data_IF_583701987585
#
_entry.id   IF_583701987585
#
_cell.length_a   1.000
_cell.length_b   1.000
_cell.length_c   1.000
_cell.angle_alpha   90.00
_cell.angle_beta   90.00
_cell.angle_gamma   90.00
#
_symmetry.space_group_name_H-M   'P 1'
#
loop_
_entity.id
_entity.type
_entity.pdbx_description
1 polymer ?
#
# COMPACT_ATOMS: atom_id res chain seq x y z
N UNK A 1 -5.93 -11.30 -15.83
CA UNK A 1 -6.88 -10.15 -15.19
C UNK A 1 -6.80 -9.00 -16.28
N UNK A 2 -7.83 -8.40 -16.43
CA UNK A 2 -7.32 -7.35 -17.44
C UNK A 2 -7.93 -5.77 -16.88
N UNK A 3 -6.47 -5.20 -16.59
CA UNK A 3 -6.39 -3.70 -15.77
C UNK A 3 -7.57 -2.93 -16.39
N UNK A 4 -7.72 -1.97 -15.63
CA UNK A 4 -8.19 -0.81 -15.98
C UNK A 4 -7.29 0.08 -17.20
N UNK A 5 -7.54 0.34 -17.82
CA UNK A 5 -6.87 1.40 -19.10
C UNK A 5 -7.03 2.94 -17.90
N UNK A 6 -5.78 3.62 -17.61
CA UNK A 6 -5.95 4.60 -16.66
C UNK A 6 -6.55 5.86 -17.38
N UNK A 7 -6.98 5.89 -18.42
CA UNK A 7 -6.77 6.84 -19.36
C UNK A 7 -8.97 7.26 -19.00
N UNK A 8 -9.22 6.50 -18.87
CA UNK A 8 -11.16 5.71 -18.82
C UNK A 8 -11.43 6.35 -17.46
N UNK A 9 -10.08 6.72 -16.43
CA UNK A 9 -10.78 6.66 -15.15
C UNK A 9 -9.77 8.30 -14.38
N UNK A 10 -10.43 9.16 -13.63
CA UNK A 10 -9.90 9.90 -12.92
C UNK A 10 -8.79 9.75 -11.76
N UNK A 11 -9.03 8.65 -11.34
CA UNK A 11 -8.42 7.92 -10.16
C UNK A 11 -8.32 6.31 -10.01
N UNK A 12 -7.51 5.91 -10.18
CA UNK A 12 -7.48 4.14 -9.26
C UNK A 12 -7.00 4.00 -8.43
N UNK A 13 -7.59 3.16 -7.21
CA UNK A 13 -7.78 2.95 -6.18
C UNK A 13 -7.33 1.57 -6.04
N UNK A 14 -6.48 1.03 -5.49
CA UNK A 14 -5.55 -0.34 -5.48
C UNK A 14 -5.86 -0.54 -3.67
N UNK A 15 -6.49 -1.63 -3.46
CA UNK A 15 -6.89 -1.76 -1.41
C UNK A 15 -6.73 -3.37 -1.57
N UNK A 16 -6.17 -3.85 -0.56
CA UNK A 16 -5.82 -4.84 -0.36
C UNK A 16 -6.55 -4.99 1.06
N UNK A 17 -6.94 -6.14 1.62
CA UNK A 17 -6.48 -6.66 2.85
C UNK A 17 -5.09 -8.09 2.81
N UNK A 18 -4.62 -7.65 3.78
CA UNK A 18 -3.33 -9.10 3.95
C UNK A 18 -4.46 -10.06 4.25
N UNK A 19 -3.78 -11.34 4.48
CA UNK A 19 -4.59 -12.57 4.65
C UNK A 19 -4.39 -12.60 5.88
N UNK A 20 -5.19 -12.37 6.61
CA UNK A 20 -5.29 -12.77 8.59
C UNK A 20 -4.23 -13.83 8.42
N UNK A 21 -2.82 -13.32 9.60
CA UNK A 21 -1.91 -14.50 9.76
C UNK A 21 -1.72 -14.39 11.21
N UNK A 22 -1.67 -15.36 12.22
CA UNK A 22 -0.97 -15.16 13.75
C UNK A 22 0.23 -14.48 13.80
N UNK A 23 0.54 -13.70 14.51
CA UNK A 23 1.52 -12.59 14.31
C UNK A 23 2.96 -13.73 14.23
N UNK A 24 2.93 -14.64 14.90
CA UNK A 24 4.54 -15.53 14.86
C UNK A 24 4.84 -15.95 13.33
N UNK A 25 3.38 -16.02 12.72
CA UNK A 25 3.76 -16.50 11.29
C UNK A 25 4.09 -15.44 10.49
N UNK A 26 3.81 -14.21 10.70
CA UNK A 26 3.90 -12.62 9.76
C UNK A 26 5.17 -12.53 9.33
N UNK A 27 6.23 -12.23 10.11
CA UNK A 27 7.54 -11.59 9.99
C UNK A 27 8.52 -13.03 8.61
N UNK A 28 8.15 -14.20 8.58
CA UNK A 28 8.00 -15.59 8.25
C UNK A 28 7.38 -15.24 6.72
N UNK A 29 6.39 -14.98 6.89
CA UNK A 29 5.62 -14.70 5.78
C UNK A 29 5.80 -13.25 4.55
N UNK A 30 6.23 -11.98 5.70
CA UNK A 30 6.92 -10.94 4.99
C UNK A 30 7.78 -11.02 4.61
N UNK A 31 8.50 -11.83 4.89
CA UNK A 31 10.31 -12.22 4.25
C UNK A 31 10.08 -13.27 3.30
N UNK A 32 9.07 -13.84 3.35
CA UNK A 32 9.01 -15.24 2.10
C UNK A 32 8.39 -14.41 0.88
N UNK A 33 9.09 -14.30 0.18
CA UNK A 33 8.53 -13.69 -1.12
C UNK A 33 7.84 -14.67 -2.23
N UNK A 34 7.39 -15.93 -1.84
CA UNK A 34 6.43 -16.62 -2.43
C UNK A 34 5.40 -16.52 -1.42
N UNK A 35 4.84 -15.54 -0.83
CA UNK A 35 3.64 -15.51 -0.03
C UNK A 35 3.09 -14.05 -0.77
N UNK A 36 1.57 -14.14 -0.88
CA UNK A 36 0.73 -12.97 -1.07
C UNK A 36 0.74 -11.65 0.04
N UNK A 37 1.48 -11.96 1.33
CA UNK A 37 1.29 -10.98 1.71
C UNK A 37 2.31 -9.76 2.01
N UNK A 38 3.46 -10.34 1.46
CA UNK A 38 4.71 -9.48 0.88
C UNK A 38 4.19 -8.82 -0.15
N UNK A 39 4.05 -7.86 -0.17
CA UNK A 39 4.28 -6.51 -1.25
C UNK A 39 5.22 -6.44 -2.15
N UNK A 40 6.37 -6.90 -2.21
CA UNK A 40 7.56 -7.38 -2.73
C UNK A 40 7.79 -8.57 -3.20
N UNK A 41 6.64 -9.79 -3.07
CA UNK A 41 6.46 -10.90 -3.53
C UNK A 41 6.02 -11.43 -4.76
N UNK A 42 6.92 -12.37 -5.69
CA UNK A 42 6.61 -12.96 -6.90
C UNK A 42 5.91 -13.96 -7.49
N UNK A 43 4.46 -13.33 -6.25
CA UNK A 43 3.36 -14.28 -6.77
C UNK A 43 2.80 -13.55 -8.74
N UNK A 44 2.70 -14.52 -8.98
CA UNK A 44 2.27 -13.70 -10.58
C UNK A 44 1.55 -12.39 -10.54
N UNK A 45 0.61 -12.96 -10.01
CA UNK A 45 -0.58 -11.13 -10.11
C UNK A 45 -0.02 -10.39 -9.51
N UNK A 46 1.24 -10.12 -8.29
CA UNK A 46 1.36 -8.98 -8.08
C UNK A 46 2.85 -8.81 -8.96
N UNK A 47 3.40 -9.44 -9.45
CA UNK A 47 4.11 -9.06 -10.38
C UNK A 47 3.84 -8.43 -11.38
N UNK A 48 2.48 -8.44 -11.99
CA UNK A 48 1.69 -7.93 -13.09
C UNK A 48 1.25 -7.02 -12.91
N UNK A 49 0.85 -6.40 -11.68
CA UNK A 49 0.34 -5.58 -10.75
C UNK A 49 1.43 -4.26 -10.98
N UNK A 50 2.50 -4.74 -10.29
CA UNK A 50 3.63 -3.72 -10.15
C UNK A 50 4.16 -3.42 -11.42
N UNK A 51 3.88 -4.51 -12.37
CA UNK A 51 4.45 -3.71 -14.08
C UNK A 51 3.29 -2.78 -14.54
N UNK A 52 1.60 -3.09 -14.62
CA UNK A 52 0.87 -2.29 -14.67
C UNK A 52 1.42 -0.81 -14.07
N UNK A 53 1.10 -1.11 -12.72
CA UNK A 53 1.51 0.22 -12.09
C UNK A 53 2.55 0.99 -13.07
N UNK A 54 3.86 0.75 -12.77
CA UNK A 54 4.64 1.50 -13.17
C UNK A 54 5.01 1.69 -14.35
N UNK A 55 4.27 1.30 -15.73
CA UNK A 55 4.33 1.32 -17.16
C UNK A 55 3.31 2.71 -17.21
N UNK A 56 2.08 2.32 -16.43
CA UNK A 56 1.31 4.11 -16.62
C UNK A 56 1.52 4.72 -16.17
N UNK A 57 2.43 5.11 -15.07
CA UNK A 57 2.58 6.46 -14.49
C UNK A 57 3.92 6.70 -15.36
N UNK A 58 4.56 6.26 -15.79
CA UNK A 58 5.15 6.52 -17.37
C UNK A 58 4.59 6.60 -18.89
N UNK A 59 3.44 6.71 -19.07
CA UNK A 59 2.98 6.65 -20.04
C UNK A 59 1.74 8.07 -19.69
N UNK A 60 1.32 8.14 -18.95
CA UNK A 60 -0.48 8.81 -18.43
C UNK A 60 0.31 9.55 -17.18
N UNK A 61 0.66 10.91 -17.29
CA UNK A 61 1.12 12.21 -16.44
C UNK A 61 -0.04 12.37 -15.47
N UNK A 62 -1.40 12.23 -16.18
CA UNK A 62 -2.71 13.02 -15.38
C UNK A 62 -3.42 12.38 -14.50
N UNK A 63 -3.06 10.57 -14.60
CA UNK A 63 -3.88 9.68 -13.85
C UNK A 63 -3.31 9.58 -12.80
N UNK A 64 -3.98 9.57 -11.43
CA UNK A 64 -3.83 9.26 -9.98
C UNK A 64 -4.25 7.90 -9.66
N UNK A 65 -2.88 7.19 -9.06
CA UNK A 65 -3.03 6.53 -8.46
C UNK A 65 -3.07 6.48 -6.55
N UNK A 66 -4.18 5.57 -6.06
CA UNK A 66 -4.45 5.69 -4.72
C UNK A 66 -4.43 4.61 -3.85
N UNK A 67 -3.55 4.21 -2.65
CA UNK A 67 -3.31 2.84 -2.38
C UNK A 67 -3.80 3.11 -0.87
N UNK A 68 -4.60 1.98 -0.52
CA UNK A 68 -5.16 1.61 0.99
C UNK A 68 -4.14 0.42 1.36
N UNK A 69 -3.60 0.69 2.67
CA UNK A 69 -2.73 -0.36 3.48
C UNK A 69 -1.70 -1.27 2.33
N UNK A 70 -2.39 -2.66 2.38
CA UNK A 70 -1.21 -2.66 1.24
C UNK A 70 -1.25 -2.88 -0.24
N UNK A 71 -2.43 -2.15 -0.45
CA UNK A 71 -2.38 -1.35 -1.60
C UNK A 71 -1.23 -0.20 -1.83
N UNK A 72 -1.12 0.77 -1.17
CA UNK A 72 -0.12 1.52 -0.60
C UNK A 72 1.37 1.22 -0.53
N UNK A 73 1.10 -0.34 0.30
CA UNK A 73 2.80 -0.71 -0.55
C UNK A 73 2.78 -1.65 -1.49
N UNK A 74 1.89 -1.95 -2.59
CA UNK A 74 2.22 -2.06 -3.80
C UNK A 74 2.37 -0.87 -4.22
N UNK A 75 2.21 0.13 -4.23
CA UNK A 75 2.69 1.31 -4.86
C UNK A 75 3.85 1.61 -4.64
N UNK A 76 3.99 1.32 -3.17
CA UNK A 76 5.65 2.49 -3.00
C UNK A 76 6.92 0.90 -3.73
N UNK A 77 6.32 -0.23 -3.96
CA UNK A 77 7.25 -1.27 -4.30
C UNK A 77 7.31 -1.05 -5.97
N UNK A 78 5.89 -1.06 -6.40
CA UNK A 78 5.68 -0.58 -7.85
C UNK A 78 6.89 0.63 -8.13
N UNK A 79 7.35 1.47 -7.65
CA UNK A 79 8.11 2.50 -7.60
C UNK A 79 9.83 2.25 -7.27
N UNK A 80 9.50 1.62 -6.70
CA UNK A 80 11.15 0.65 -6.34
C UNK A 80 11.18 1.16 -5.28
N UNK A 81 10.86 1.43 -3.75
CA UNK A 81 10.64 1.95 -3.12
C UNK A 81 10.59 0.43 -1.68
N UNK A 82 11.33 0.49 -0.98
CA UNK A 82 11.22 -0.91 -0.28
C UNK A 82 9.67 -0.73 0.83
N UNK A 83 9.78 -1.78 1.55
CA UNK A 83 8.47 -1.53 2.78
C UNK A 83 8.68 -2.38 3.92
N UNK A 84 9.03 -1.81 4.40
CA UNK A 84 9.42 -2.50 5.84
C UNK A 84 8.48 -2.82 7.20
N UNK A 85 8.64 -4.10 7.68
CA UNK A 85 7.80 -4.66 8.86
C UNK A 85 8.74 -3.89 10.05
N UNK A 86 7.40 -3.13 10.74
CA UNK A 86 7.27 -2.11 12.05
C UNK A 86 7.77 -3.29 12.97
N UNK A 87 8.94 -2.82 14.09
CA UNK A 87 9.53 -3.70 14.94
C UNK A 87 8.47 -3.71 16.13
N UNK A 88 7.19 -3.33 16.06
CA UNK A 88 6.24 -2.94 16.87
C UNK A 88 4.94 -4.08 16.55
N UNK A 89 4.97 -4.62 14.99
CA UNK A 89 3.91 -6.22 14.69
C UNK A 89 3.50 -4.93 13.66
N UNK A 90 2.25 -5.77 13.61
CA UNK A 90 0.68 -4.93 13.34
C UNK A 90 -0.09 -4.27 14.11
N UNK A 91 -0.54 -2.81 13.85
CA UNK A 91 -1.50 -2.19 14.14
C UNK A 91 -2.85 -2.79 14.10
N UNK A 92 -3.22 -3.72 14.97
CA UNK A 92 -4.22 -4.02 15.15
C UNK A 92 -5.34 -2.74 16.01
N UNK A 93 -5.06 -1.76 16.06
CA UNK A 93 -5.80 -0.70 17.06
C UNK A 93 -5.69 0.90 16.39
N UNK A 94 -6.18 1.42 17.61
CA UNK A 94 -6.44 3.20 16.76
C UNK A 94 -5.52 3.80 16.95
N UNK A 95 -4.30 4.20 16.06
CA UNK A 95 -3.06 5.11 16.75
C UNK A 95 -2.96 6.47 16.17
N UNK A 96 -2.47 7.24 17.46
CA UNK A 96 -2.77 8.87 17.13
C UNK A 96 -1.67 9.22 16.19
N UNK A 97 -1.50 9.83 15.14
CA UNK A 97 -0.54 10.35 14.70
C UNK A 97 -0.76 11.86 14.71
N UNK A 98 0.51 12.08 15.40
CA UNK A 98 0.96 14.12 15.44
C UNK A 98 1.14 14.42 14.02
N UNK A 99 0.20 15.46 13.83
CA UNK A 99 0.04 16.10 12.62
C UNK A 99 1.62 16.99 12.29
N UNK A 100 2.07 17.50 11.38
CA UNK A 100 3.41 17.78 10.81
C UNK A 100 2.58 19.57 10.59
N UNK A 101 2.99 21.06 10.58
CA UNK A 101 2.65 22.04 10.06
C UNK A 101 1.48 21.58 9.09
N UNK A 102 2.02 21.17 7.95
CA UNK A 102 1.30 20.85 6.56
C UNK A 102 0.48 19.71 7.21
N UNK A 103 0.25 19.09 7.44
CA UNK A 103 -1.01 18.43 8.48
C UNK A 103 -2.45 18.95 8.89
N UNK A 104 -1.38 19.53 9.59
CA UNK A 104 -2.22 20.77 11.10
C UNK A 104 -3.43 21.75 10.03
N UNK A 105 -2.44 22.03 9.18
CA UNK A 105 -3.04 23.27 8.05
C UNK A 105 -4.07 22.29 7.27
N UNK A 106 -4.04 21.45 6.56
CA UNK A 106 -4.59 20.73 6.07
C UNK A 106 -6.25 19.76 6.73
N UNK A 107 -6.20 19.66 8.30
CA UNK A 107 -6.88 19.23 8.89
C UNK A 107 -7.48 20.02 9.83
N UNK A 108 -6.64 20.91 10.04
CA UNK A 108 -7.32 21.95 11.29
C UNK A 108 -7.52 21.78 12.41
N UNK A 109 -6.46 20.46 12.87
CA UNK A 109 -6.28 19.85 14.28
C UNK A 109 -4.77 19.45 14.35
N UNK A 110 -4.55 19.30 15.92
CA UNK A 110 -2.71 18.85 15.66
C UNK A 110 -2.47 17.41 15.80
N UNK A 111 -3.70 16.37 16.08
CA UNK A 111 -3.08 15.02 15.14
C UNK A 111 -4.90 14.55 14.85
N UNK A 112 -4.85 13.49 14.38
CA UNK A 112 -5.78 12.23 13.91
C UNK A 112 -5.61 10.98 14.52
N UNK A 113 -6.72 10.32 14.57
CA UNK A 113 -7.01 8.96 15.20
C UNK A 113 -6.93 7.84 14.15
N UNK A 114 -5.93 7.49 13.38
CA UNK A 114 -6.00 6.18 12.01
C UNK A 114 -6.45 4.99 12.97
N UNK A 115 -7.93 4.70 13.10
CA UNK A 115 -8.51 3.52 13.31
C UNK A 115 -8.61 2.59 12.42
N UNK A 116 -7.76 1.05 12.37
CA UNK A 116 -8.01 0.33 11.58
C UNK A 116 -9.39 -0.69 12.38
N UNK A 117 -9.94 -0.93 11.71
CA UNK A 117 -10.71 -2.15 12.49
C UNK A 117 -10.39 -3.73 11.59
#
# INVERSE_FOLDING_TARGET
>A
MDYPKPGDYDVIIITGAREPRPQELLKRALTNSNTAANPEGHKPWLVKLREYINKEVETTSTQKFVGFCFGHQILATAYGLSVECSDSGYEFSATTIQLSDTGKTLFGQDYIIQRFM
#
